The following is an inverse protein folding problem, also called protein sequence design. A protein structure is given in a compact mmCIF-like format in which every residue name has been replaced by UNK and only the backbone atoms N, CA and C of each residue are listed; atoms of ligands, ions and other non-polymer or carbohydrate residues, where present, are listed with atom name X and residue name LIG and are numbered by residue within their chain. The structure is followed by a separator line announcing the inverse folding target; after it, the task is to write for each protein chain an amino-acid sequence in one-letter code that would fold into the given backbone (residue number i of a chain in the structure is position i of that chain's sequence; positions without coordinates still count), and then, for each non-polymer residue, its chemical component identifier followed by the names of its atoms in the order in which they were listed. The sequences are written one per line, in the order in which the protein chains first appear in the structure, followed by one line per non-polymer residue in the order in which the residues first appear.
data_IF_360900109992
#
_entry.id   IF_360900109992
#
_cell.length_a   1.000
_cell.length_b   1.000
_cell.length_c   1.000
_cell.angle_alpha   90.00
_cell.angle_beta   90.00
_cell.angle_gamma   90.00
#
_symmetry.space_group_name_H-M   'P 1'
#
loop_
_entity.id
_entity.type
_entity.pdbx_description
1 polymer ?
#
# COMPACT_ATOMS: atom_id res chain seq x y z
N UNK A 1 6.40 -69.02 -48.65
CA UNK A 1 5.81 -68.83 -47.27
C UNK A 1 5.68 -67.70 -47.52
N UNK A 2 4.10 -66.82 -47.63
CA UNK A 2 3.73 -65.70 -48.05
C UNK A 2 3.05 -65.11 -47.25
N UNK A 3 2.90 -63.54 -46.20
CA UNK A 3 2.85 -62.99 -45.96
C UNK A 3 1.73 -62.76 -46.22
N UNK A 4 0.39 -62.76 -45.63
CA UNK A 4 -1.11 -61.90 -46.10
C UNK A 4 -1.20 -60.42 -45.26
N UNK A 5 -1.89 -59.46 -45.99
CA UNK A 5 -2.26 -58.36 -45.26
C UNK A 5 -4.00 -58.52 -44.51
N UNK A 6 -3.93 -57.44 -43.32
CA UNK A 6 -5.20 -57.35 -43.04
C UNK A 6 -5.46 -55.99 -42.69
N UNK A 7 -6.31 -55.76 -43.22
CA UNK A 7 -7.22 -53.72 -43.32
C UNK A 7 -7.55 -53.62 -42.17
N UNK A 8 -7.85 -52.32 -41.43
CA UNK A 8 -8.77 -51.87 -41.32
C UNK A 8 -9.09 -51.85 -39.54
N UNK A 9 -8.28 -50.56 -38.45
CA UNK A 9 -9.58 -49.67 -38.87
C UNK A 9 -9.08 -48.46 -37.95
N UNK A 10 -9.24 -47.44 -38.42
CA UNK A 10 -9.38 -45.28 -37.73
C UNK A 10 -9.72 -45.51 -36.31
N UNK A 11 -9.15 -46.25 -34.97
CA UNK A 11 -9.46 -45.38 -34.19
C UNK A 11 -9.28 -44.35 -33.75
N UNK A 12 -10.10 -43.26 -33.80
CA UNK A 12 -10.13 -41.77 -33.34
C UNK A 12 -8.71 -41.65 -32.10
N UNK A 13 -8.37 -40.64 -32.74
CA UNK A 13 -7.57 -39.77 -31.84
C UNK A 13 -8.29 -39.50 -30.43
N UNK A 14 -8.49 -39.88 -29.70
CA UNK A 14 -8.71 -39.32 -28.29
C UNK A 14 -7.75 -38.28 -28.23
N UNK A 15 -8.38 -36.62 -28.50
CA UNK A 15 -8.10 -35.51 -28.27
C UNK A 15 -7.71 -36.21 -26.74
N UNK A 16 -7.32 -36.27 -25.75
CA UNK A 16 -7.11 -36.69 -24.43
C UNK A 16 -6.47 -34.54 -24.17
N UNK A 17 -7.56 -34.06 -23.83
CA UNK A 17 -7.28 -32.40 -23.17
C UNK A 17 -5.80 -32.69 -22.77
N UNK A 18 -4.90 -31.63 -23.00
CA UNK A 18 -3.66 -31.25 -22.38
C UNK A 18 -4.12 -30.97 -20.74
N UNK A 19 -4.31 -31.52 -19.80
CA UNK A 19 -4.67 -30.99 -18.71
C UNK A 19 -3.20 -29.80 -18.05
N UNK A 20 -3.03 -28.99 -18.82
CA UNK A 20 -2.90 -27.43 -18.54
C UNK A 20 -4.31 -26.75 -17.69
N UNK A 21 -3.63 -26.87 -16.29
CA UNK A 21 -3.88 -26.63 -15.13
C UNK A 21 -5.38 -25.89 -14.87
N UNK A 22 -6.40 -26.53 -14.86
CA UNK A 22 -7.87 -25.89 -14.89
C UNK A 22 -7.06 -24.88 -13.09
N UNK A 23 -7.54 -23.96 -13.06
CA UNK A 23 -7.48 -22.92 -12.18
C UNK A 23 -8.32 -23.53 -11.10
N UNK A 24 -8.30 -23.87 -10.06
CA UNK A 24 -8.80 -24.20 -8.71
C UNK A 24 -9.69 -23.20 -8.60
N UNK A 25 -11.11 -23.62 -8.72
CA UNK A 25 -12.58 -22.54 -8.36
C UNK A 25 -12.07 -22.02 -7.26
N UNK A 26 -12.27 -20.50 -7.41
CA UNK A 26 -12.17 -19.94 -6.02
C UNK A 26 -13.56 -20.38 -4.92
N UNK A 27 -12.13 -20.15 -4.03
CA UNK A 27 -13.33 -20.56 -2.62
C UNK A 27 -14.34 -19.27 -2.08
N UNK A 28 -15.34 -19.65 -1.56
CA UNK A 28 -16.02 -18.47 -1.66
C UNK A 28 -16.56 -18.67 -0.11
N UNK A 29 -16.83 -17.21 0.63
CA UNK A 29 -17.26 -17.10 1.85
C UNK A 29 -18.03 -16.35 2.23
N UNK A 30 -19.07 -16.71 2.87
CA UNK A 30 -20.25 -15.41 3.46
C UNK A 30 -19.71 -14.94 4.56
N UNK A 31 -19.76 -13.35 4.71
CA UNK A 31 -19.48 -12.71 5.75
C UNK A 31 -20.60 -13.35 7.05
N UNK A 32 -19.67 -12.81 8.11
CA UNK A 32 -20.15 -12.78 9.50
C UNK A 32 -19.59 -11.32 10.11
N UNK A 33 -20.46 -10.57 11.12
CA UNK A 33 -19.72 -9.72 11.80
C UNK A 33 -18.98 -10.14 13.44
N UNK A 34 -18.13 -9.50 13.47
CA UNK A 34 -17.45 -9.98 14.69
C UNK A 34 -17.07 -8.75 15.48
N UNK A 35 -16.93 -9.11 16.96
CA UNK A 35 -16.30 -8.27 17.93
C UNK A 35 -14.98 -8.66 17.65
N UNK A 36 -13.92 -7.53 17.72
CA UNK A 36 -12.22 -7.64 17.81
C UNK A 36 -11.89 -8.20 18.99
N UNK A 37 -11.17 -9.17 19.36
CA UNK A 37 -10.86 -10.04 20.08
C UNK A 37 -9.64 -9.20 21.00
N UNK A 38 -10.10 -8.83 22.19
CA UNK A 38 -9.32 -8.48 23.28
C UNK A 38 -7.67 -8.49 23.38
N UNK A 39 -7.50 -9.67 23.17
CA UNK A 39 -5.86 -9.81 22.21
C UNK A 39 -5.32 -9.45 21.33
N UNK A 40 -6.93 -8.72 20.24
CA UNK A 40 -5.82 -7.65 19.13
C UNK A 40 -5.62 -6.32 20.06
N UNK A 41 -6.33 -5.44 20.87
CA UNK A 41 -6.46 -4.71 21.51
C UNK A 41 -4.85 -4.92 22.25
N UNK A 42 -4.73 -5.74 23.15
CA UNK A 42 -3.59 -5.74 23.97
C UNK A 42 -2.05 -6.07 22.81
N UNK A 43 -2.26 -6.83 21.83
CA UNK A 43 -1.05 -6.88 20.41
C UNK A 43 -1.20 -5.16 20.10
N UNK A 44 -1.95 -4.68 19.95
CA UNK A 44 -1.73 -3.19 19.44
C UNK A 44 -0.85 -2.19 20.27
N UNK A 45 -1.54 -2.34 21.87
CA UNK A 45 -1.02 -1.72 22.74
C UNK A 45 0.62 -1.90 22.93
N UNK A 46 0.68 -3.16 23.06
CA UNK A 46 2.12 -3.77 23.35
C UNK A 46 2.91 -3.23 21.62
N UNK A 47 2.46 -3.10 20.60
CA UNK A 47 3.17 -2.91 19.44
C UNK A 47 4.08 -1.48 19.58
N UNK A 48 3.36 -0.45 20.42
CA UNK A 48 4.39 0.71 20.39
C UNK A 48 5.84 0.58 20.68
N UNK A 49 6.49 1.57 19.43
CA UNK A 49 7.95 1.68 19.61
C UNK A 49 8.13 2.90 20.10
N UNK A 50 8.99 3.32 21.05
CA UNK A 50 9.42 4.74 21.49
C UNK A 50 9.99 5.30 20.17
N UNK A 51 9.90 6.51 19.85
CA UNK A 51 10.55 7.44 19.60
C UNK A 51 10.72 8.61 19.69
N UNK A 52 10.99 9.12 20.71
CA UNK A 52 11.04 9.92 21.41
C UNK A 52 9.93 10.99 21.70
N UNK A 53 8.45 10.08 22.13
CA UNK A 53 7.86 10.58 22.54
C UNK A 53 7.30 12.08 22.03
N UNK A 54 7.87 12.06 20.59
CA UNK A 54 7.40 12.80 19.52
C UNK A 54 6.42 12.46 18.32
N UNK A 55 5.77 13.18 17.80
CA UNK A 55 4.80 13.03 16.70
C UNK A 55 5.42 12.20 15.34
N UNK A 56 5.52 10.91 15.22
CA UNK A 56 5.71 10.03 13.83
C UNK A 56 4.84 9.18 13.79
N UNK A 57 5.00 9.20 12.22
CA UNK A 57 3.82 8.50 11.78
C UNK A 57 4.66 7.64 10.40
N UNK A 58 4.13 6.14 10.47
CA UNK A 58 4.87 5.26 9.32
C UNK A 58 4.54 5.30 8.31
N UNK A 59 5.02 5.11 7.12
CA UNK A 59 5.06 5.32 5.91
C UNK A 59 5.12 3.70 5.10
N UNK A 60 5.96 3.11 5.46
CA UNK A 60 6.32 1.91 4.38
C UNK A 60 7.11 0.90 5.57
N UNK A 61 6.68 -0.33 5.07
CA UNK A 61 7.90 -1.30 5.57
C UNK A 61 8.12 -2.19 4.33
N UNK A 62 9.47 -2.40 4.67
CA UNK A 62 10.35 -3.63 4.32
C UNK A 62 9.67 -5.02 3.99
N UNK A 63 10.53 -5.89 2.98
CA UNK A 63 10.19 -7.28 3.21
C UNK A 63 10.53 -8.08 4.24
N UNK A 64 12.02 -7.01 5.19
CA UNK A 64 12.36 -7.88 6.44
C UNK A 64 11.35 -7.63 7.44
N UNK A 65 10.51 -6.31 7.59
CA UNK A 65 9.52 -5.50 8.35
C UNK A 65 10.38 -4.94 8.99
N UNK A 66 11.35 -4.19 8.68
CA UNK A 66 11.79 -2.67 9.36
C UNK A 66 10.64 -1.52 8.83
N UNK A 67 10.76 -0.83 9.45
CA UNK A 67 9.45 0.77 8.79
C UNK A 67 10.22 1.63 8.51
N UNK A 68 10.13 2.41 7.58
CA UNK A 68 10.37 3.77 7.43
C UNK A 68 9.01 4.88 7.91
N UNK A 69 9.65 5.77 9.01
CA UNK A 69 8.66 6.20 9.40
C UNK A 69 9.31 8.21 9.28
N UNK A 70 8.58 8.88 9.71
CA UNK A 70 8.45 10.22 9.58
C UNK A 70 7.88 11.26 11.31
N UNK A 71 9.00 11.67 11.62
CA UNK A 71 9.52 12.15 12.44
C UNK A 71 8.63 13.77 12.50
N UNK A 72 7.74 14.40 13.72
CA UNK A 72 7.77 15.78 13.15
C UNK A 72 8.05 16.39 15.31
N UNK A 73 8.90 16.92 15.42
CA UNK A 73 9.05 17.66 16.54
C UNK A 73 8.37 19.20 16.72
N UNK A 74 7.89 19.66 15.86
CA UNK A 74 7.28 21.36 15.67
C UNK A 74 8.67 21.87 14.84
N UNK A 75 9.64 21.59 15.24
CA UNK A 75 11.08 22.16 15.18
C UNK A 75 11.64 21.65 14.09
N UNK A 76 11.65 20.11 14.00
CA UNK A 76 12.51 19.75 13.18
C UNK A 76 11.26 18.55 12.57
N UNK A 77 11.69 17.97 11.36
CA UNK A 77 11.45 16.66 10.39
C UNK A 77 12.54 16.14 9.68
N UNK A 78 11.98 14.48 10.49
CA UNK A 78 12.95 13.28 10.39
C UNK A 78 12.61 12.17 9.42
N UNK A 79 13.43 11.64 8.74
CA UNK A 79 12.91 10.17 8.34
C UNK A 79 13.69 9.40 8.94
N UNK A 80 13.11 8.64 9.58
CA UNK A 80 13.65 7.00 10.89
C UNK A 80 13.73 6.21 9.21
N UNK A 81 14.58 4.78 10.32
CA UNK A 81 14.24 3.56 9.92
C UNK A 81 13.96 2.93 11.72
N UNK A 82 13.11 2.12 11.64
CA UNK A 82 12.86 1.36 12.88
C UNK A 82 12.77 -0.23 12.54
N UNK A 83 13.86 -0.68 13.29
CA UNK A 83 14.37 -1.76 12.62
C UNK A 83 13.43 -2.83 13.53
N UNK A 84 14.05 -4.24 12.97
CA UNK A 84 12.81 -5.33 13.67
C UNK A 84 12.62 -5.51 14.97
N UNK A 85 14.17 -5.42 15.81
CA UNK A 85 14.10 -5.46 17.37
C UNK A 85 13.66 -4.22 17.84
N UNK A 86 13.05 -3.07 16.95
CA UNK A 86 12.41 -1.62 17.47
C UNK A 86 13.14 -0.84 17.86
N UNK A 87 14.86 -1.09 17.32
CA UNK A 87 15.98 0.11 17.60
C UNK A 87 15.37 1.06 16.35
N UNK A 88 15.48 2.43 16.68
CA UNK A 88 15.43 3.67 15.97
C UNK A 88 16.81 4.43 15.62
N UNK A 89 16.80 4.41 14.15
CA UNK A 89 17.63 5.08 13.48
C UNK A 89 17.81 6.46 12.48
N UNK A 90 17.79 7.79 12.70
CA UNK A 90 17.98 8.64 12.38
C UNK A 90 18.49 8.61 10.48
N UNK A 91 17.48 8.46 9.68
CA UNK A 91 18.34 8.41 8.28
C UNK A 91 18.91 9.85 7.46
N UNK A 92 17.56 10.93 7.39
CA UNK A 92 17.44 11.94 7.23
C UNK A 92 17.08 13.08 7.83
N UNK A 93 17.55 14.54 8.00
CA UNK A 93 17.41 15.47 8.52
C UNK A 93 16.67 16.06 7.37
N UNK A 94 15.21 16.92 7.53
CA UNK A 94 15.11 17.64 6.93
C UNK A 94 15.15 19.17 6.89
N UNK A 95 16.29 19.90 5.33
CA UNK A 95 16.26 21.14 5.97
C UNK A 95 14.98 21.85 5.28
N UNK A 96 15.26 23.03 6.26
CA UNK A 96 13.87 23.59 6.00
C UNK A 96 12.87 23.07 6.64
N UNK A 97 12.17 22.70 7.73
CA UNK A 97 11.11 21.81 8.32
C UNK A 97 9.91 22.79 8.20
N UNK A 98 10.57 23.98 8.74
CA UNK A 98 9.21 25.12 8.18
C UNK A 98 8.25 25.11 6.93
N UNK A 99 9.17 24.94 5.99
CA UNK A 99 8.70 24.86 4.79
C UNK A 99 8.39 23.25 3.79
N UNK A 100 9.31 22.45 4.49
CA UNK A 100 8.76 21.11 3.91
C UNK A 100 8.94 20.25 4.83
N UNK A 101 7.89 19.12 4.13
CA UNK A 101 7.75 17.61 4.94
C UNK A 101 7.89 16.63 4.05
N UNK A 102 8.01 15.27 4.47
CA UNK A 102 8.12 13.91 3.94
C UNK A 102 7.22 13.52 3.78
N UNK A 103 6.15 13.61 2.17
CA UNK A 103 5.10 13.57 2.11
C UNK A 103 4.95 11.46 2.16
N UNK A 104 5.69 11.33 0.96
CA UNK A 104 5.97 9.89 0.86
C UNK A 104 7.18 9.47 1.12
N UNK A 105 7.20 7.58 1.32
CA UNK A 105 8.39 6.84 1.88
C UNK A 105 8.02 5.82 1.23
N UNK A 106 8.97 4.78 0.66
CA UNK A 106 8.83 3.52 0.37
C UNK A 106 10.46 2.56 0.63
N UNK A 107 10.35 1.64 1.08
CA UNK A 107 11.51 0.96 1.61
C UNK A 107 11.04 -0.27 0.74
N UNK A 108 12.91 -1.31 0.21
CA UNK A 108 12.87 -2.64 0.07
C UNK A 108 14.35 -2.80 0.53
N UNK A 109 14.89 -4.03 0.25
CA UNK A 109 15.90 -4.93 0.88
C UNK A 109 17.04 -3.72 0.62
N UNK A 110 17.32 -2.73 -0.57
CA UNK A 110 18.42 -2.03 -0.57
C UNK A 110 17.85 -0.14 -0.91
N UNK A 111 16.73 -0.39 -0.90
CA UNK A 111 16.25 1.57 -1.36
C UNK A 111 15.45 2.25 -0.73
N UNK A 112 15.77 3.22 0.12
CA UNK A 112 14.85 4.05 0.70
C UNK A 112 14.24 5.42 -0.46
N UNK A 113 12.83 5.47 -0.85
CA UNK A 113 12.75 6.41 -1.42
C UNK A 113 11.85 7.22 -0.77
N UNK A 114 12.13 8.26 -0.65
CA UNK A 114 11.04 9.23 -0.40
C UNK A 114 11.11 10.88 -1.04
N UNK A 115 10.00 10.82 -0.79
CA UNK A 115 9.45 13.05 -1.84
C UNK A 115 9.56 13.86 -0.23
N UNK A 116 9.74 14.63 -0.97
CA UNK A 116 10.32 16.33 -0.40
C UNK A 116 8.73 16.91 -0.69
N UNK A 117 8.05 17.35 0.27
CA UNK A 117 6.73 18.49 -0.47
C UNK A 117 6.94 19.48 0.26
N UNK A 118 6.99 20.86 -0.35
CA UNK A 118 6.15 21.77 0.12
C UNK A 118 5.26 21.24 0.74
N UNK A 119 5.41 22.23 2.12
CA UNK A 119 4.29 22.00 2.87
C UNK A 119 4.08 22.94 4.02
N UNK A 120 4.47 24.10 3.85
CA UNK A 120 4.51 25.16 4.88
C UNK A 120 4.13 25.14 6.18
N UNK A 121 4.39 25.49 7.45
CA UNK A 121 3.81 25.51 8.76
C UNK A 121 2.43 26.57 8.47
N UNK A 122 1.29 26.37 9.43
CA UNK A 122 0.57 27.51 8.78
C UNK A 122 -0.15 27.88 8.11
N UNK A 123 0.47 27.76 7.09
CA UNK A 123 0.03 28.13 5.78
C UNK A 123 -1.43 27.53 5.26
N UNK A 124 -2.28 28.62 5.31
CA UNK A 124 -3.49 28.38 4.99
C UNK A 124 -3.85 28.55 3.88
N UNK A 125 -3.90 27.45 2.60
CA UNK A 125 -4.62 27.49 1.13
C UNK A 125 -3.13 27.15 0.20
N UNK A 126 -2.51 26.75 1.60
CA UNK A 126 -1.32 26.18 0.22
C UNK A 126 -1.33 24.66 0.04
N UNK A 127 -1.50 23.73 -1.39
CA UNK A 127 -1.77 23.10 -1.41
C UNK A 127 -0.47 22.30 -1.32
N UNK A 128 -0.23 21.31 -0.78
CA UNK A 128 1.34 20.04 -0.97
C UNK A 128 1.53 19.51 -2.25
N UNK A 129 2.75 19.96 -2.79
CA UNK A 129 2.91 19.82 -3.73
C UNK A 129 4.95 19.19 -3.50
N UNK A 130 4.89 18.33 -4.26
CA UNK A 130 6.27 17.47 -4.42
C UNK A 130 7.44 18.17 -4.77
N UNK A 131 8.19 18.68 -4.39
CA UNK A 131 9.18 19.32 -5.36
C UNK A 131 10.45 18.32 -5.64
N UNK A 132 10.80 17.32 -4.88
CA UNK A 132 11.79 16.69 -5.06
C UNK A 132 11.86 15.08 -4.47
N UNK A 133 12.55 14.52 -5.33
CA UNK A 133 12.40 12.72 -4.68
C UNK A 133 13.92 12.00 -4.53
N UNK A 134 13.78 11.94 -3.24
CA UNK A 134 15.39 11.59 -2.78
C UNK A 134 15.51 9.78 -2.79
N UNK A 135 16.68 9.44 -2.73
CA UNK A 135 16.38 7.78 -2.84
C UNK A 135 18.39 7.56 -1.96
N UNK A 136 18.13 6.70 -1.00
CA UNK A 136 19.20 6.31 -0.20
C UNK A 136 19.61 5.12 -0.21
N UNK A 137 20.96 4.44 -0.67
CA UNK A 137 21.61 3.22 -0.31
C UNK A 137 21.39 2.84 1.00
N UNK A 138 21.05 1.99 1.20
CA UNK A 138 20.41 1.13 2.70
C UNK A 138 22.30 0.82 2.81
N UNK A 139 23.03 0.05 2.19
CA UNK A 139 24.14 -0.30 1.85
C UNK A 139 25.03 0.67 2.53
N UNK A 140 25.55 1.87 1.95
CA UNK A 140 26.22 2.55 1.93
C UNK A 140 26.11 3.81 2.59
N UNK A 141 24.65 4.00 2.87
CA UNK A 141 24.11 5.21 3.48
C UNK A 141 24.00 6.44 2.53
N UNK A 142 24.48 6.38 1.50
CA UNK A 142 24.21 7.42 0.73
C UNK A 142 22.88 7.97 -0.04
N UNK A 143 23.01 9.22 0.01
CA UNK A 143 21.63 9.98 -0.44
C UNK A 143 21.97 10.50 -2.00
N UNK A 144 21.00 10.56 -2.54
CA UNK A 144 20.96 11.46 -4.05
C UNK A 144 19.61 11.38 -4.11
N UNK A 145 19.46 12.92 -5.18
CA UNK A 145 18.29 13.18 -5.75
C UNK A 145 18.08 12.25 -6.80
N UNK A 146 16.70 12.13 -7.05
CA UNK A 146 16.39 11.14 -8.31
C UNK A 146 15.70 12.31 -9.33
N UNK A 147 14.64 13.29 -8.76
CA UNK A 147 14.10 13.87 -10.17
C UNK A 147 13.97 15.13 -8.66
N UNK A 148 13.60 16.24 -9.44
CA UNK A 148 13.44 17.81 -8.46
C UNK A 148 12.86 18.69 -9.55
N UNK A 149 11.86 19.40 -9.09
CA UNK A 149 11.12 20.65 -9.66
C UNK A 149 11.86 21.61 -9.89
N UNK A 150 12.18 21.97 -11.17
CA UNK A 150 13.86 23.17 -11.88
C UNK A 150 12.45 24.55 -10.62
N UNK A 151 13.34 25.34 -10.36
CA UNK A 151 12.62 26.41 -9.89
C UNK A 151 11.78 27.51 -11.46
N UNK A 152 12.54 27.31 -12.75
CA UNK A 152 11.27 28.07 -13.65
C UNK A 152 10.12 27.52 -13.76
N UNK A 153 9.98 26.12 -13.45
CA UNK A 153 8.78 25.47 -13.51
C UNK A 153 8.09 25.97 -12.27
N UNK A 154 8.27 25.51 -11.06
CA UNK A 154 7.92 26.28 -9.89
C UNK A 154 7.34 27.66 -10.19
N UNK A 155 7.89 28.34 -10.83
CA UNK A 155 7.94 30.00 -10.61
C UNK A 155 7.17 30.26 -12.06
N UNK A 156 6.35 29.18 -13.13
CA UNK A 156 5.35 29.53 -14.34
C UNK A 156 3.85 29.65 -13.28
N UNK A 157 3.20 30.19 -14.35
CA UNK A 157 1.86 30.00 -14.06
C UNK A 157 0.95 29.66 -15.05
N UNK A 158 0.19 28.77 -15.19
CA UNK A 158 0.28 27.72 -13.66
C UNK A 158 1.50 27.15 -13.94
N UNK A 159 2.19 26.32 -12.49
CA UNK A 159 3.04 25.68 -12.49
C UNK A 159 3.43 25.06 -13.39
N UNK A 160 4.83 24.11 -14.16
CA UNK A 160 5.09 23.68 -14.80
C UNK A 160 5.90 22.12 -14.73
N UNK A 161 5.95 21.29 -15.00
CA UNK A 161 6.58 19.96 -14.50
C UNK A 161 6.32 19.36 -13.50
N UNK A 162 5.36 19.15 -12.70
CA UNK A 162 4.92 19.15 -11.13
C UNK A 162 4.84 17.64 -10.89
N UNK A 163 6.18 17.30 -9.78
CA UNK A 163 5.89 15.75 -9.54
C UNK A 163 4.85 15.57 -8.91
N UNK A 164 4.07 14.71 -9.22
CA UNK A 164 2.95 14.25 -8.41
C UNK A 164 4.00 12.67 -7.80
N UNK A 165 2.73 12.08 -7.74
CA UNK A 165 2.25 10.35 -6.86
C UNK A 165 4.16 10.04 -7.02
N UNK A 166 4.50 9.36 -6.51
CA UNK A 166 5.98 8.72 -6.74
C UNK A 166 5.86 7.24 -5.78
N UNK A 167 6.79 6.28 -6.37
CA UNK A 167 6.70 4.80 -5.71
C UNK A 167 7.97 4.17 -5.99
N UNK A 168 8.22 3.23 -5.14
CA UNK A 168 9.35 2.27 -4.96
C UNK A 168 8.85 0.81 -5.02
N UNK A 169 9.01 0.58 -6.18
CA UNK A 169 8.60 -0.93 -6.68
C UNK A 169 9.90 -1.46 -7.45
N UNK A 170 9.77 -2.83 -7.34
CA UNK A 170 11.42 -3.91 -8.20
C UNK A 170 12.46 -2.97 -8.07
N UNK A 171 13.40 -2.39 -6.95
CA UNK A 171 14.56 -2.00 -6.82
C UNK A 171 14.40 -0.58 -7.61
N UNK A 172 13.10 -0.02 -8.07
CA UNK A 172 13.26 1.04 -9.01
C UNK A 172 12.41 2.51 -8.47
N UNK A 173 13.25 3.61 -8.45
CA UNK A 173 11.20 4.99 -8.17
C UNK A 173 11.16 4.96 -9.44
N UNK A 174 9.60 5.10 -9.33
CA UNK A 174 8.76 5.80 -10.39
C UNK A 174 7.95 6.95 -9.98
N UNK A 175 7.73 8.00 -11.05
CA UNK A 175 6.78 9.01 -10.63
C UNK A 175 6.15 9.84 -11.34
N UNK A 176 5.24 10.20 -11.26
CA UNK A 176 4.29 11.11 -12.40
C UNK A 176 5.19 12.48 -12.81
N UNK A 177 5.30 13.22 -13.76
CA UNK A 177 5.20 14.63 -14.12
C UNK A 177 3.77 14.60 -14.63
N UNK A 178 3.39 15.74 -13.90
CA UNK A 178 1.89 16.90 -14.36
C UNK A 178 2.65 17.34 -15.66
N UNK A 179 1.65 18.07 -16.37
CA UNK A 179 2.19 19.13 -17.32
C UNK A 179 1.96 20.40 -16.64
N UNK A 180 1.04 20.94 -15.58
CA UNK A 180 0.84 21.56 -15.08
C UNK A 180 0.45 21.09 -13.55
N UNK A 181 0.53 21.63 -12.15
CA UNK A 181 -0.51 21.52 -11.37
C UNK A 181 -2.05 20.52 -11.14
N UNK A 182 -2.77 21.28 -12.20
CA UNK A 182 -4.48 21.34 -12.53
C UNK A 182 -4.33 19.96 -13.76
N UNK A 183 -3.49 19.71 -14.39
CA UNK A 183 -3.15 19.39 -16.05
C UNK A 183 -3.81 17.84 -15.61
N UNK A 184 -4.28 17.55 -16.75
CA UNK A 184 -5.07 16.02 -16.77
C UNK A 184 -4.02 15.22 -17.45
N UNK A 185 -2.90 15.71 -18.24
CA UNK A 185 -1.88 15.03 -18.76
C UNK A 185 -0.44 14.96 -18.10
N UNK A 186 -0.06 13.63 -17.97
CA UNK A 186 1.41 13.64 -17.37
C UNK A 186 1.90 12.38 -18.56
N UNK A 187 3.63 12.54 -17.81
CA UNK A 187 4.65 11.30 -18.01
C UNK A 187 4.86 10.26 -16.87
N UNK A 188 4.84 9.21 -16.70
CA UNK A 188 5.19 8.19 -15.82
C UNK A 188 6.65 8.05 -16.19
N UNK A 189 7.62 8.40 -15.28
CA UNK A 189 9.35 7.77 -15.45
C UNK A 189 9.66 7.12 -14.19
N UNK A 190 10.40 6.16 -15.12
CA UNK A 190 11.35 5.53 -14.06
C UNK A 190 12.89 5.62 -13.76
N UNK A 191 13.29 5.61 -12.83
CA UNK A 191 14.47 5.45 -12.46
C UNK A 191 15.40 4.25 -11.99
N UNK A 192 16.13 3.60 -12.57
CA UNK A 192 16.78 2.39 -11.95
C UNK A 192 18.43 2.89 -11.22
N UNK A 193 18.23 2.44 -9.70
CA UNK A 193 19.47 2.99 -9.45
C UNK A 193 20.62 1.80 -8.81
N UNK A 194 20.57 1.24 -9.49
CA UNK A 194 21.84 0.20 -9.83
C UNK A 194 22.39 0.66 -11.24
N UNK A 195 21.74 1.51 -12.83
CA UNK A 195 22.53 1.59 -13.79
C UNK A 195 22.35 3.07 -13.95
N UNK A 196 21.86 3.71 -12.76
CA UNK A 196 21.51 5.51 -12.97
C UNK A 196 21.00 6.05 -14.01
N UNK A 197 19.98 4.54 -14.94
CA UNK A 197 19.39 4.73 -15.99
C UNK A 197 17.96 5.35 -15.58
N UNK A 198 17.28 6.83 -16.32
CA UNK A 198 16.28 7.02 -16.32
C UNK A 198 15.28 6.82 -17.65
N UNK A 199 14.06 6.44 -17.74
CA UNK A 199 13.06 6.59 -18.94
C UNK A 199 12.05 6.84 -18.87
N UNK A 200 11.27 7.36 -19.61
CA UNK A 200 9.85 7.27 -19.61
C UNK A 200 8.99 5.78 -19.98
N UNK A 201 8.12 5.83 -19.32
CA UNK A 201 7.73 4.41 -19.89
C UNK A 201 6.12 4.55 -20.06
N UNK A 202 5.58 5.30 -19.50
CA UNK A 202 3.80 5.76 -20.11
C UNK A 202 3.63 7.58 -20.33
N UNK A 203 2.86 7.69 -21.09
CA UNK A 203 1.99 9.22 -21.14
C UNK A 203 1.03 8.83 -21.62
N UNK A 204 -0.04 10.09 -20.63
CA UNK A 204 -1.26 10.03 -20.82
C UNK A 204 -1.81 10.72 -19.78
N UNK A 205 -3.28 10.75 -19.96
CA UNK A 205 -4.15 11.16 -18.95
C UNK A 205 -3.92 10.77 -17.74
N UNK A 206 -3.79 11.52 -16.26
CA UNK A 206 -3.65 11.21 -14.94
C UNK A 206 -4.60 9.78 -15.06
N UNK A 207 -5.82 10.03 -15.32
CA UNK A 207 -6.71 8.77 -14.41
C UNK A 207 -6.23 7.79 -14.75
N UNK A 208 -5.61 7.69 -16.10
CA UNK A 208 -5.48 6.28 -16.69
C UNK A 208 -3.84 5.95 -15.91
N UNK A 209 -2.95 6.65 -15.64
CA UNK A 209 -1.81 6.66 -15.46
C UNK A 209 -2.13 6.55 -13.51
N UNK A 210 -3.04 6.91 -13.19
CA UNK A 210 -2.99 6.99 -11.48
C UNK A 210 -3.87 5.05 -11.40
N UNK A 211 -3.31 4.10 -11.54
CA UNK A 211 -3.90 3.12 -11.22
C UNK A 211 -3.49 1.99 -10.20
N UNK A 212 -4.13 2.78 -9.10
CA UNK A 212 -4.48 1.68 -7.97
C UNK A 212 -3.57 2.18 -6.57
N UNK A 213 -3.82 1.68 -5.71
CA UNK A 213 -3.40 2.31 -4.09
C UNK A 213 -2.22 2.06 -4.10
N UNK A 214 -1.65 1.19 -4.65
CA UNK A 214 -0.17 0.23 -4.98
C UNK A 214 1.04 0.81 -5.78
N UNK A 215 0.36 1.44 -6.53
CA UNK A 215 1.01 2.53 -8.33
C UNK A 215 2.67 1.61 -8.58
N UNK A 216 2.76 0.07 -8.19
CA UNK A 216 3.57 -0.75 -9.07
C UNK A 216 3.37 -0.37 -10.75
N UNK A 217 4.32 -0.38 -11.95
CA UNK A 217 3.64 -0.26 -12.86
C UNK A 217 3.54 -2.08 -13.00
N UNK A 218 1.84 -2.57 -12.68
CA UNK A 218 1.53 -3.56 -13.20
C UNK A 218 2.09 -4.49 -14.26
N UNK A 219 3.43 -4.64 -14.67
CA UNK A 219 4.02 -5.38 -15.49
C UNK A 219 3.49 -7.03 -15.07
N UNK A 220 2.44 -7.27 -15.79
CA UNK A 220 1.49 -8.54 -16.03
C UNK A 220 2.42 -9.70 -15.69
N UNK A 221 3.76 -9.77 -16.26
CA UNK A 221 4.67 -10.46 -16.42
C UNK A 221 5.31 -11.50 -15.04
N UNK A 222 4.85 -10.75 -14.24
CA UNK A 222 5.37 -11.14 -12.64
C UNK A 222 3.96 -11.18 -11.93
N UNK A 223 2.93 -11.39 -11.70
CA UNK A 223 1.88 -11.00 -11.21
C UNK A 223 1.35 -12.49 -11.53
N UNK A 224 0.77 -13.06 -10.51
CA UNK A 224 0.48 -14.62 -10.46
C UNK A 224 -1.08 -14.51 -11.37
N UNK A 225 -1.58 -15.59 -12.10
CA UNK A 225 -2.46 -14.95 -13.26
C UNK A 225 -3.30 -15.05 -12.42
N UNK A 226 -4.06 -15.58 -11.62
CA UNK A 226 -5.08 -15.42 -10.39
C UNK A 226 -5.12 -13.64 -10.97
N UNK A 227 -4.35 -12.68 -10.14
CA UNK A 227 -4.39 -11.76 -10.03
C UNK A 227 -4.45 -11.12 -11.01
N UNK A 228 -3.30 -11.05 -11.93
CA UNK A 228 -3.74 -10.73 -13.18
C UNK A 228 -5.06 -10.92 -14.32
N UNK A 229 -5.57 -11.47 -13.81
CA UNK A 229 -6.66 -11.92 -14.87
C UNK A 229 -8.17 -11.09 -13.46
N UNK A 230 -7.50 -10.55 -12.40
CA UNK A 230 -8.52 -9.52 -11.69
C UNK A 230 -9.28 -8.41 -12.88
N UNK A 231 -10.52 -8.23 -12.60
CA UNK A 231 -11.25 -7.07 -13.48
C UNK A 231 -10.46 -5.85 -13.60
N UNK A 232 -10.57 -4.96 -14.55
CA UNK A 232 -9.35 -3.35 -14.64
C UNK A 232 -10.24 -2.92 -13.50
N UNK A 233 -11.90 -2.61 -13.17
CA UNK A 233 -12.37 -1.62 -12.20
C UNK A 233 -11.90 -2.34 -11.04
N UNK A 234 -11.61 -3.24 -10.34
CA UNK A 234 -11.03 -4.12 -9.23
C UNK A 234 -9.36 -3.75 -8.92
N UNK A 235 -8.66 -3.79 -9.84
CA UNK A 235 -6.92 -3.59 -9.81
C UNK A 235 -6.70 -1.73 -9.51
N UNK A 236 -7.54 -1.18 -9.40
CA UNK A 236 -7.17 0.17 -8.78
C UNK A 236 -7.23 -0.38 -7.01
N UNK A 237 -8.08 -0.93 -6.32
CA UNK A 237 -8.22 -0.99 -4.84
C UNK A 237 -6.81 -2.54 -4.50
N UNK A 238 -6.23 -2.97 -5.24
CA UNK A 238 -5.17 -3.84 -4.78
C UNK A 238 -3.99 -3.51 -4.15
N UNK A 239 -4.38 -4.59 -2.77
CA UNK A 239 -2.80 -4.34 -2.10
C UNK A 239 -2.11 -5.55 -1.91
N UNK A 240 -0.98 -5.51 -1.42
CA UNK A 240 -0.01 -6.58 -1.25
C UNK A 240 0.65 -6.83 0.39
N UNK A 241 1.64 -7.71 0.48
CA UNK A 241 2.10 -7.56 1.53
C UNK A 241 3.71 -8.27 1.14
N UNK A 242 3.53 -8.16 -0.02
CA UNK A 242 4.49 -8.72 -1.16
C UNK A 242 4.57 -10.72 -1.42
N UNK A 243 3.57 -11.28 -0.90
CA UNK A 243 3.36 -12.60 -1.01
C UNK A 243 1.76 -13.25 -1.37
N UNK A 244 1.09 -12.38 -0.21
CA UNK A 244 -0.19 -12.27 -1.03
C UNK A 244 -1.06 -10.89 -1.17
N UNK A 245 -2.18 -10.98 -2.37
CA UNK A 245 -2.69 -10.01 -3.01
C UNK A 245 -4.01 -9.69 -2.21
N UNK A 246 -4.97 -8.84 -1.49
CA UNK A 246 -5.87 -8.66 -1.18
C UNK A 246 -6.77 -7.09 -2.55
N UNK A 247 -7.94 -7.07 -2.67
CA UNK A 247 -8.54 -6.77 -3.56
C UNK A 247 -10.44 -6.04 -2.88
N UNK A 248 -10.77 -4.67 -2.94
CA UNK A 248 -12.22 -4.81 -3.21
C UNK A 248 -12.99 -5.76 -4.31
N UNK A 249 -13.97 -6.43 -4.28
CA UNK A 249 -14.58 -6.80 -5.48
C UNK A 249 -15.64 -6.09 -5.86
N UNK A 250 -16.02 -6.28 -7.00
CA UNK A 250 -17.47 -5.51 -7.32
C UNK A 250 -17.51 -4.32 -7.12
N UNK A 251 -16.47 -3.60 -7.69
CA UNK A 251 -16.20 -1.89 -7.25
C UNK A 251 -17.68 -1.36 -8.12
N UNK A 252 -17.51 -2.01 -8.92
CA UNK A 252 -18.80 -1.16 -10.03
C UNK A 252 -19.88 -1.11 -9.13
N UNK A 253 -20.40 -1.95 -8.45
CA UNK A 253 -21.81 -2.22 -7.33
C UNK A 253 -21.36 -1.61 -6.24
N UNK A 254 -20.43 -0.42 -5.93
CA UNK A 254 -20.20 -0.32 -4.46
C UNK A 254 -19.39 -0.92 -3.57
N UNK A 255 -18.68 -2.19 -4.22
CA UNK A 255 -17.83 -3.15 -3.41
C UNK A 255 -18.49 -3.91 -2.28
N UNK A 256 -19.32 -5.04 -2.79
CA UNK A 256 -19.85 -5.88 -1.45
C UNK A 256 -19.18 -7.07 -1.40
N UNK A 257 -17.42 -6.97 -1.88
CA UNK A 257 -16.60 -8.01 -1.28
C UNK A 257 -15.67 -7.90 -1.29
N UNK A 258 -14.78 -9.06 -0.72
CA UNK A 258 -13.58 -8.79 -0.57
C UNK A 258 -12.69 -10.25 -1.24
N UNK A 259 -11.54 -9.61 -2.15
CA UNK A 259 -11.05 -10.71 -3.25
C UNK A 259 -9.23 -11.11 -2.35
N UNK A 260 -9.27 -12.25 -2.35
CA UNK A 260 -8.02 -12.60 -1.99
C UNK A 260 -6.89 -13.45 -2.44
N UNK A 261 -5.97 -13.59 -2.80
CA UNK A 261 -4.90 -14.15 -3.35
C UNK A 261 -4.07 -14.64 -2.38
N UNK A 262 -3.30 -16.17 -2.18
CA UNK A 262 -2.05 -16.28 -1.80
C UNK A 262 -1.68 -18.10 -2.38
N UNK A 263 -0.28 -17.96 -2.23
CA UNK A 263 0.17 -19.18 -2.70
C UNK A 263 -0.20 -20.64 -2.44
N UNK A 264 -0.76 -20.02 -1.07
CA UNK A 264 -0.54 -21.12 -0.10
C UNK A 264 -2.50 -21.67 -0.30
N UNK A 265 -3.20 -20.71 -0.61
CA UNK A 265 -4.96 -20.94 -0.37
C UNK A 265 -5.32 -20.48 -1.92
N UNK A 266 -4.58 -20.21 -2.73
CA UNK A 266 -5.20 -20.32 -4.38
C UNK A 266 -6.03 -18.84 -3.82
N UNK A 267 -7.60 -18.37 -4.78
CA UNK A 267 -8.27 -17.05 -4.93
C UNK A 267 -9.70 -17.65 -3.69
N UNK A 268 -9.33 -16.81 -2.67
CA UNK A 268 -10.32 -16.67 -1.38
C UNK A 268 -11.27 -15.42 -2.01
N UNK A 269 -12.85 -15.80 -2.22
CA UNK A 269 -13.43 -14.21 -2.26
C UNK A 269 -14.34 -14.52 -0.80
N UNK A 270 -14.36 -13.18 -0.50
CA UNK A 270 -15.40 -13.19 1.24
C UNK A 270 -16.30 -11.90 0.18
N UNK A 271 -17.79 -12.71 0.58
CA UNK A 271 -19.15 -11.73 0.27
C UNK A 271 -19.96 -11.40 1.28
N UNK A 272 -20.63 -10.51 0.43
CA UNK A 272 -21.34 -9.46 1.60
C UNK A 272 -20.63 -8.46 2.84
N UNK A 273 -19.45 -7.95 2.84
CA UNK A 273 -19.09 -7.11 3.02
C UNK A 273 -19.55 -5.88 2.96
N UNK A 274 -20.35 -5.09 4.27
CA UNK A 274 -20.99 -3.94 3.76
C UNK A 274 -19.65 -2.99 3.86
N UNK A 275 -19.67 -2.13 2.86
CA UNK A 275 -18.24 -1.34 2.86
C UNK A 275 -18.95 0.29 2.45
N UNK A 276 -18.55 1.09 3.21
CA UNK A 276 -18.97 2.62 2.70
C UNK A 276 -19.02 2.88 1.31
N UNK A 277 -19.85 3.67 0.61
CA UNK A 277 -19.89 3.15 -0.92
C UNK A 277 -18.64 4.61 -1.23
N UNK A 278 -18.41 5.52 -0.44
CA UNK A 278 -17.21 6.05 -1.00
C UNK A 278 -15.44 5.88 -0.53
N UNK A 279 -15.33 3.91 -0.20
CA UNK A 279 -14.63 3.61 0.24
C UNK A 279 -13.43 3.03 -0.94
N UNK A 280 -13.87 3.15 -2.40
CA UNK A 280 -13.25 3.09 -3.67
C UNK A 280 -12.91 4.39 -4.53
N UNK A 281 -12.73 5.02 -3.82
CA UNK A 281 -12.45 6.48 -3.43
C UNK A 281 -11.04 7.00 -2.71
N UNK A 282 -10.87 6.02 -1.82
CA UNK A 282 -10.09 6.58 -0.93
C UNK A 282 -9.40 5.51 -0.25
N UNK A 283 -10.14 4.67 0.19
CA UNK A 283 -9.61 3.12 0.94
C UNK A 283 -8.28 2.85 0.13
N UNK A 284 -7.62 2.75 1.36
CA UNK A 284 -6.15 1.92 0.86
C UNK A 284 -6.65 0.41 1.37
N UNK A 285 -6.18 -0.81 0.39
CA UNK A 285 -6.35 -2.15 1.16
C UNK A 285 -4.83 -2.50 1.06
N UNK A 286 -4.92 -2.99 2.04
CA UNK A 286 -3.57 -3.58 3.29
C UNK A 286 -3.58 -5.12 3.38
N UNK A 287 -2.54 -6.03 3.15
CA UNK A 287 -2.88 -7.49 3.21
C UNK A 287 -1.69 -7.70 4.19
N UNK A 288 -2.27 -8.42 5.32
CA UNK A 288 -1.22 -9.01 6.23
C UNK A 288 -1.70 -10.46 6.96
N UNK A 289 -0.85 -11.21 6.81
CA UNK A 289 -0.80 -12.83 6.70
C UNK A 289 -2.44 -13.35 6.23
N UNK A 290 -3.54 -13.41 6.38
CA UNK A 290 -4.83 -14.19 5.99
C UNK A 290 -5.90 -13.15 6.14
N UNK A 291 -5.38 -11.38 6.51
CA UNK A 291 -6.33 -10.88 6.35
C UNK A 291 -6.29 -9.49 5.58
N UNK A 292 -7.30 -9.18 5.11
CA UNK A 292 -7.22 -7.98 4.08
C UNK A 292 -7.76 -6.68 4.82
N UNK A 293 -7.20 -5.44 4.72
CA UNK A 293 -7.74 -4.86 5.60
C UNK A 293 -8.00 -3.28 4.43
N UNK A 294 -8.95 -2.70 5.21
CA UNK A 294 -9.58 -1.53 4.58
C UNK A 294 -9.25 -0.29 5.22
N UNK A 295 -8.21 0.86 4.74
CA UNK A 295 -8.25 1.65 5.47
C UNK A 295 -9.76 2.54 5.60
N UNK A 296 -10.33 3.11 6.34
CA UNK A 296 -11.61 4.44 6.85
C UNK A 296 -12.55 3.00 6.12
N UNK A 297 -12.47 1.55 5.93
CA UNK A 297 -13.66 1.12 5.23
C UNK A 297 -14.92 0.96 6.03
N UNK A 298 -15.70 1.46 6.90
CA UNK A 298 -16.69 1.17 7.72
C UNK A 298 -17.51 0.27 6.91
N UNK A 299 -18.30 0.03 8.03
CA UNK A 299 -20.30 0.13 7.40
C UNK A 299 -20.91 1.49 7.43
N UNK A 300 -21.33 1.60 6.34
CA UNK A 300 -22.42 2.60 6.08
C UNK A 300 -23.14 3.65 7.03
N UNK A 301 -23.45 2.71 8.27
CA UNK A 301 -23.54 3.45 9.68
C UNK A 301 -23.14 3.49 10.92
N UNK A 302 -21.63 3.50 10.46
CA UNK A 302 -20.46 3.70 11.46
C UNK A 302 -19.44 4.88 11.18
N UNK A 303 -20.00 6.32 11.84
CA UNK A 303 -19.15 7.52 11.84
C UNK A 303 -17.90 7.11 13.08
N UNK A 304 -17.18 6.58 12.53
CA UNK A 304 -15.85 6.39 13.71
C UNK A 304 -14.84 5.14 13.19
N UNK A 305 -14.98 4.52 12.79
CA UNK A 305 -13.93 3.00 11.94
C UNK A 305 -13.24 3.38 11.18
N UNK A 306 -11.76 3.31 12.11
CA UNK A 306 -10.34 3.53 11.51
C UNK A 306 -10.04 2.01 10.40
N UNK A 307 -10.36 1.49 10.44
CA UNK A 307 -10.52 0.30 9.71
C UNK A 307 -11.29 -0.65 9.42
N UNK A 308 -11.55 -1.45 8.11
CA UNK A 308 -12.44 -3.03 8.02
C UNK A 308 -11.69 -3.78 7.99
N UNK A 309 -11.71 -4.80 8.92
CA UNK A 309 -10.65 -6.74 8.61
C UNK A 309 -11.49 -7.55 8.54
N UNK A 310 -11.02 -7.97 6.84
CA UNK A 310 -11.54 -9.49 6.89
C UNK A 310 -10.97 -10.65 6.94
N UNK A 311 -10.78 -11.19 7.87
CA UNK A 311 -10.10 -12.75 7.65
C UNK A 311 -10.33 -14.07 6.61
N UNK A 312 -9.99 -13.92 5.69
CA UNK A 312 -9.97 -14.38 4.55
C UNK A 312 -10.51 -16.08 4.92
N UNK A 313 -9.64 -16.89 5.92
CA UNK A 313 -9.81 -17.87 6.08
C UNK A 313 -11.69 -18.03 6.91
N UNK A 314 -12.32 -17.60 7.44
CA UNK A 314 -13.52 -17.58 8.02
C UNK A 314 -14.59 -16.65 7.23
N UNK A 315 -14.18 -15.93 6.36
CA UNK A 315 -15.13 -14.73 6.52
C UNK A 315 -15.85 -13.26 7.21
N UNK A 316 -15.11 -13.77 8.49
CA UNK A 316 -15.50 -12.82 9.81
C UNK A 316 -14.84 -11.79 9.49
N UNK A 317 -15.75 -10.39 9.59
CA UNK A 317 -15.34 -9.15 9.54
C UNK A 317 -15.45 -8.53 10.84
N UNK A 318 -14.45 -7.83 11.07
CA UNK A 318 -14.20 -7.09 12.20
C UNK A 318 -14.24 -5.05 12.07
N UNK A 319 -14.45 -4.57 12.93
CA UNK A 319 -13.93 -3.02 12.49
C UNK A 319 -12.90 -2.52 13.82
N UNK A 320 -11.77 -2.05 13.47
CA UNK A 320 -11.06 -1.05 14.28
C UNK A 320 -11.50 0.05 14.49
N UNK A 321 -11.85 -0.18 15.82
CA UNK A 321 -12.59 1.17 16.53
C UNK A 321 -11.77 1.82 17.17
N UNK A 322 -12.05 3.18 17.02
CA UNK A 322 -11.05 4.25 17.83
C UNK A 322 -10.56 3.71 19.18
N UNK A 323 -9.67 4.09 19.43
CA UNK A 323 -9.61 3.79 21.14
C UNK A 323 -10.29 5.11 21.83
N UNK A 324 -10.42 6.09 21.72
CA UNK A 324 -11.38 7.34 22.04
C UNK A 324 -11.97 7.92 20.47
N UNK A 325 -13.31 8.52 21.15
CA UNK A 325 -14.06 9.01 19.77
C UNK A 325 -13.34 10.21 18.87
N UNK A 326 -11.94 10.77 19.58
CA UNK A 326 -11.44 11.56 18.78
C UNK A 326 -9.44 11.08 18.41
N UNK A 327 -9.62 9.79 18.95
CA UNK A 327 -8.43 9.40 18.75
C UNK A 327 -8.21 7.90 17.89
N UNK A 328 -7.93 7.79 16.58
CA UNK A 328 -7.87 6.99 15.52
C UNK A 328 -6.32 6.55 15.56
N UNK A 329 -6.22 4.93 15.83
CA UNK A 329 -5.74 4.27 15.49
C UNK A 329 -5.67 4.10 13.71
N UNK A 330 -4.59 3.95 13.30
CA UNK A 330 -4.56 3.65 11.48
C UNK A 330 -3.50 2.67 10.95
N UNK A 331 -3.94 1.93 10.39
CA UNK A 331 -2.91 1.04 9.91
C UNK A 331 -2.44 1.47 8.53
N UNK A 332 -1.27 1.59 8.14
CA UNK A 332 -0.51 2.74 7.27
C UNK A 332 -0.20 1.68 6.24
N UNK A 333 0.82 0.59 6.84
CA UNK A 333 1.28 0.16 5.85
C UNK A 333 1.52 -1.39 6.40
N UNK A 334 1.66 -2.44 5.34
CA UNK A 334 2.23 -3.87 5.79
C UNK A 334 2.60 -4.15 4.52
N UNK A 335 3.67 -5.74 5.12
CA UNK A 335 4.94 -5.55 4.27
C UNK A 335 5.66 -7.06 4.84
N UNK A 336 6.02 -7.84 4.92
CA UNK A 336 7.06 -8.97 5.28
C UNK A 336 6.22 -9.29 6.67
N UNK A 337 5.24 -9.61 6.87
CA UNK A 337 4.33 -10.18 7.91
C UNK A 337 4.66 -9.25 9.27
N UNK A 338 4.40 -7.54 8.95
CA UNK A 338 4.77 -6.88 9.97
C UNK A 338 3.16 -5.77 9.42
N UNK A 339 2.58 -5.31 10.00
CA UNK A 339 1.72 -4.26 10.31
C UNK A 339 2.07 -3.05 10.85
N UNK A 340 2.43 -2.05 9.99
CA UNK A 340 2.92 -0.53 11.15
C UNK A 340 1.23 0.12 10.68
N UNK A 341 1.53 0.66 12.51
CA UNK A 341 0.31 1.45 12.38
C UNK A 341 0.70 3.02 13.05
N UNK A 342 -0.23 3.87 13.10
CA UNK A 342 -0.39 5.18 13.80
C UNK A 342 -0.88 4.64 14.83
N UNK A 343 -0.35 4.82 16.34
CA UNK A 343 -0.96 4.59 17.47
C UNK A 343 -0.80 5.95 17.98
N UNK A 344 -2.25 6.96 18.33
CA UNK A 344 -2.46 7.80 19.04
C UNK A 344 -1.88 7.58 20.13
N UNK A 345 -1.48 8.86 20.99
CA UNK A 345 -0.68 8.68 22.27
C UNK A 345 -1.08 10.12 23.13
N UNK A 346 -1.96 10.11 22.80
CA UNK A 346 -2.50 11.70 24.18
C UNK A 346 -3.15 12.06 24.06
N UNK A 347 -3.88 12.92 24.88
CA UNK A 347 -5.15 14.25 24.39
C UNK A 347 -4.32 15.56 23.71
N UNK A 348 -4.54 15.26 22.51
CA UNK A 348 -3.46 16.17 21.49
C UNK A 348 -4.39 17.47 21.95
N UNK A 349 -3.06 18.60 22.05
CA UNK A 349 -3.69 19.43 21.90
C UNK A 349 -4.10 20.58 20.93
N UNK A 350 -5.27 20.01 20.31
CA UNK A 350 -6.03 20.40 19.15
C UNK A 350 -5.53 19.28 17.64
N UNK A 351 -7.10 19.34 16.70
CA UNK A 351 -6.78 18.82 15.91
C UNK A 351 -5.72 18.56 14.60
N UNK A 352 -4.98 20.29 14.86
CA UNK A 352 -3.64 19.96 14.11
C UNK A 352 -1.99 19.39 14.59
N UNK A 353 -2.31 19.00 15.97
CA UNK A 353 -1.14 18.40 16.83
C UNK A 353 -1.05 17.36 17.29
N UNK A 354 -1.18 16.23 16.99
CA UNK A 354 -1.54 14.87 17.83
C UNK A 354 -0.17 14.52 18.00
N UNK A 355 -0.03 13.60 19.03
CA UNK A 355 0.78 13.17 19.63
C UNK A 355 0.99 11.56 18.95
N UNK A 356 1.71 11.43 17.82
CA UNK A 356 1.42 10.09 17.15
C UNK A 356 2.94 8.89 17.36
N UNK A 357 2.68 8.07 17.62
CA UNK A 357 3.68 6.89 18.38
C UNK A 357 3.82 5.93 16.55
N UNK A 358 4.42 5.15 16.78
CA UNK A 358 4.65 3.91 15.62
C UNK A 358 4.29 2.70 16.35
N UNK A 359 2.99 1.69 16.16
CA UNK A 359 3.02 0.62 16.58
C UNK A 359 3.50 -0.56 15.48
N UNK A 360 4.07 -1.78 15.56
CA UNK A 360 4.85 -3.06 15.41
C UNK A 360 4.23 -4.16 15.53
N UNK A 361 2.66 -4.30 14.65
CA UNK A 361 2.33 -5.64 14.78
C UNK A 361 2.91 -6.67 13.70
N UNK A 362 3.53 -7.88 14.52
CA UNK A 362 3.80 -9.27 13.86
C UNK A 362 3.03 -10.28 12.88
N UNK A 363 3.05 -11.11 11.99
CA UNK A 363 2.52 -12.11 11.77
C UNK A 363 2.14 -13.26 13.08
N UNK A 364 0.97 -13.49 13.15
CA UNK A 364 0.79 -14.08 14.16
C UNK A 364 0.64 -13.72 15.71
N UNK A 365 0.77 -12.26 15.63
CA UNK A 365 0.42 -11.90 16.98
C UNK A 365 -1.07 -11.57 17.19
N UNK A 366 -1.96 -11.21 15.98
CA UNK A 366 -3.28 -11.23 15.73
C UNK A 366 -3.72 -12.50 15.47
N UNK A 367 -4.38 -13.18 16.33
CA UNK A 367 -5.36 -14.42 16.48
C UNK A 367 -6.31 -14.59 15.07
N UNK A 368 -6.45 -15.68 14.45
CA UNK A 368 -7.84 -15.72 13.76
C UNK A 368 -9.26 -15.36 14.36
N UNK A 369 -9.80 -14.99 13.34
CA UNK A 369 -11.24 -14.11 13.77
C UNK A 369 -12.21 -15.44 12.76
N UNK A 370 -13.05 -15.77 13.76
CA UNK A 370 -14.14 -17.11 13.44
C UNK A 370 -15.44 -16.50 13.32
N UNK A 371 -16.06 -16.63 12.19
CA UNK A 371 -17.36 -17.39 12.36
C UNK A 371 -17.99 -18.64 13.05
#
# INVERSE_FOLDING_TARGET
MAIPLFVASACGQNTGGDPRMAQEAPVERGTCTVDMPAQWSEAIAASAVDTGDISTTPRAVSPSGEVVAVRDSGEERQLLLIGTDKSVRQLFSMARPELFTIGYAGIDDRWILFAVVRHPRDANGVLPQTVRIDLIDRQVGSLRTVAEQSAADAAATPDRNVIDDVVLSEGKAYWITRDTYNGDSGVVHSFDPATGTQTDVAAGPISDLRTGSSWAPWTTADLPAAVAAIPSVNKASVGTDGTAFGWIADVAHGGDGIGYWSPQTGIVKVNGVDLHPDVTKFARVLVFDSFVIIGAGGMTSTLGVSATIVDTRSGAVAELTPRNPDQYDMVTASRGGTLALNLWAGPGRGPKESDRAVGLVRAGALAPLHC
#
